data_IF_016068950668
#
_entry.id   IF_016068950668
#
_cell.length_a   1.000
_cell.length_b   1.000
_cell.length_c   1.000
_cell.angle_alpha   90.00
_cell.angle_beta   90.00
_cell.angle_gamma   90.00
#
_symmetry.space_group_name_H-M   'P 1'
#
loop_
_entity.id
_entity.type
_entity.pdbx_description
1 polymer ?
#
# COMPACT_ATOMS: atom_id res chain seq x y z
N UNK A 1 -31.97 -13.41 7.70
CA UNK A 1 -31.08 -13.80 8.90
C UNK A 1 -31.71 -13.06 9.63
N UNK A 2 -31.23 -13.07 10.86
CA UNK A 2 -31.48 -12.51 12.02
C UNK A 2 -30.07 -12.13 13.09
N UNK A 3 -29.54 -10.78 12.83
CA UNK A 3 -28.68 -10.16 13.73
C UNK A 3 -28.61 -9.88 15.24
N UNK A 4 -28.02 -10.56 16.18
CA UNK A 4 -27.97 -9.94 17.56
C UNK A 4 -26.92 -9.39 17.88
N UNK A 5 -27.02 -8.11 18.46
CA UNK A 5 -25.99 -7.97 19.20
C UNK A 5 -26.55 -7.78 20.75
N UNK A 6 -25.44 -8.43 21.61
CA UNK A 6 -26.00 -8.54 23.12
C UNK A 6 -25.40 -6.86 23.49
N UNK A 7 -26.96 -6.62 23.98
CA UNK A 7 -27.42 -5.36 24.10
C UNK A 7 -28.67 -4.32 23.79
N UNK A 8 -28.91 -4.37 22.58
CA UNK A 8 -29.79 -3.35 22.07
C UNK A 8 -29.89 -3.72 20.67
N UNK A 9 -31.39 -3.88 20.22
CA UNK A 9 -31.54 -3.79 18.88
C UNK A 9 -31.85 -4.88 17.85
N UNK A 10 -32.21 -6.30 17.90
CA UNK A 10 -32.24 -7.19 16.76
C UNK A 10 -32.40 -6.43 15.47
N UNK A 11 -31.24 -6.78 14.76
CA UNK A 11 -31.73 -6.31 13.07
C UNK A 11 -31.59 -7.40 12.43
N UNK A 12 -33.13 -8.24 11.80
CA UNK A 12 -33.37 -9.07 11.53
C UNK A 12 -33.77 -8.72 9.85
N UNK A 13 -32.64 -9.05 9.39
CA UNK A 13 -32.88 -8.79 7.68
C UNK A 13 -33.40 -10.50 6.83
N UNK A 14 -34.12 -10.08 6.70
CA UNK A 14 -35.37 -11.21 5.85
C UNK A 14 -35.15 -10.48 4.46
N UNK A 15 -34.95 -12.09 3.44
CA UNK A 15 -35.58 -12.08 1.73
C UNK A 15 -35.93 -10.65 1.64
N UNK A 16 -37.18 -10.95 1.92
CA UNK A 16 -38.41 -9.83 1.64
C UNK A 16 -37.56 -8.58 1.91
N UNK A 17 -37.03 -8.16 3.00
CA UNK A 17 -36.68 -6.90 3.34
C UNK A 17 -35.53 -6.53 2.81
N UNK A 18 -34.52 -7.43 2.38
CA UNK A 18 -33.56 -6.76 1.63
C UNK A 18 -34.07 -6.42 0.23
N UNK A 19 -35.24 -7.29 -0.60
CA UNK A 19 -35.52 -7.36 -1.47
C UNK A 19 -36.43 -6.01 -1.74
N UNK A 20 -37.28 -5.57 -0.89
CA UNK A 20 -38.42 -4.07 -0.56
C UNK A 20 -37.20 -3.41 -0.44
N UNK A 21 -36.44 -3.24 0.40
CA UNK A 21 -35.62 -1.99 0.99
C UNK A 21 -34.76 -1.50 -0.29
N UNK A 22 -35.13 -2.48 -1.78
CA UNK A 22 -34.24 -2.00 -2.93
C UNK A 22 -35.43 -1.61 -4.26
N UNK A 23 -36.46 -1.79 -3.77
CA UNK A 23 -38.18 -1.29 -3.87
C UNK A 23 -38.64 -0.02 -3.82
N UNK A 24 -38.37 0.59 -2.85
CA UNK A 24 -39.55 1.62 -2.36
C UNK A 24 -38.43 2.70 -2.25
N UNK A 25 -38.65 3.94 -3.16
CA UNK A 25 -38.36 5.46 -3.60
C UNK A 25 -37.68 6.32 -2.24
N UNK A 26 -36.55 6.54 -2.89
CA UNK A 26 -36.12 8.10 -2.67
C UNK A 26 -35.56 7.81 -1.21
N UNK A 27 -35.60 7.01 -0.22
CA UNK A 27 -34.46 6.46 0.96
C UNK A 27 -33.93 5.24 0.13
N UNK A 28 -33.16 5.53 -0.25
CA UNK A 28 -32.30 4.89 -0.22
C UNK A 28 -31.29 4.42 0.94
N UNK A 29 -31.92 3.10 1.35
CA UNK A 29 -31.62 3.01 3.08
C UNK A 29 -29.76 2.23 2.42
N UNK A 30 -29.19 3.08 2.47
CA UNK A 30 -27.97 3.22 2.75
C UNK A 30 -27.50 2.37 4.38
N UNK A 31 -28.65 1.38 4.67
CA UNK A 31 -28.18 0.45 5.52
C UNK A 31 -26.74 0.20 5.57
N UNK A 32 -26.09 0.79 6.70
CA UNK A 32 -23.83 0.55 6.57
C UNK A 32 -24.08 -1.20 6.66
N UNK A 33 -25.42 -1.28 7.77
CA UNK A 33 -25.57 -2.45 8.23
C UNK A 33 -25.30 -4.23 6.86
N UNK A 34 -26.20 -3.37 6.13
CA UNK A 34 -25.91 -4.54 4.77
C UNK A 34 -24.79 -4.30 3.98
N UNK A 35 -24.09 -3.23 3.70
CA UNK A 35 -23.20 -3.14 2.75
C UNK A 35 -21.88 -3.72 3.71
N UNK A 36 -22.08 -3.58 5.08
CA UNK A 36 -20.99 -4.12 6.04
C UNK A 36 -20.70 -5.50 6.55
N UNK A 37 -22.16 -6.36 5.99
CA UNK A 37 -22.74 -7.53 6.45
C UNK A 37 -22.30 -8.15 4.69
N UNK A 38 -22.04 -7.45 3.91
CA UNK A 38 -21.73 -7.96 2.85
C UNK A 38 -20.40 -7.69 2.48
N UNK A 39 -19.36 -6.65 2.45
CA UNK A 39 -18.21 -6.34 2.75
C UNK A 39 -17.40 -8.14 3.86
N UNK A 40 -18.52 -7.42 4.20
CA UNK A 40 -17.50 -8.86 5.91
C UNK A 40 -17.63 -10.52 4.89
N UNK A 41 -19.07 -10.79 4.69
CA UNK A 41 -18.73 -12.43 4.27
C UNK A 41 -18.16 -12.43 2.75
N UNK A 42 -17.72 -10.81 2.20
CA UNK A 42 -17.39 -11.17 0.91
C UNK A 42 -15.28 -11.35 1.01
N UNK A 43 -15.10 -11.07 2.58
CA UNK A 43 -13.33 -11.05 2.93
C UNK A 43 -13.63 -12.63 4.29
N UNK A 44 -14.36 -13.16 4.65
CA UNK A 44 -14.74 -14.34 5.40
C UNK A 44 -13.85 -15.17 4.97
N UNK A 45 -13.47 -15.32 3.98
CA UNK A 45 -12.64 -16.89 3.23
C UNK A 45 -11.30 -16.37 3.38
N UNK A 46 -10.87 -14.93 3.05
CA UNK A 46 -9.52 -14.52 3.01
C UNK A 46 -8.57 -14.74 4.50
N UNK A 47 -9.74 -13.71 5.95
CA UNK A 47 -9.70 -13.59 6.88
C UNK A 47 -9.73 -15.14 7.56
N UNK A 48 -10.22 -16.24 6.96
CA UNK A 48 -10.33 -17.39 7.92
C UNK A 48 -9.05 -18.52 7.17
N UNK A 49 -8.31 -18.03 5.66
CA UNK A 49 -6.78 -18.63 5.48
C UNK A 49 -5.65 -17.72 5.47
N UNK A 50 -5.26 -17.41 6.69
CA UNK A 50 -4.40 -16.21 6.79
C UNK A 50 -2.97 -17.00 6.03
N UNK A 51 -2.61 -17.86 6.11
CA UNK A 51 -1.32 -18.72 5.61
C UNK A 51 -1.62 -18.36 4.07
N UNK A 52 -2.36 -18.29 3.17
CA UNK A 52 -2.28 -17.78 1.85
C UNK A 52 -2.67 -16.04 1.44
N UNK A 53 -3.48 -15.38 2.18
CA UNK A 53 -4.25 -13.86 2.52
C UNK A 53 -3.95 -13.02 2.95
N UNK A 54 -3.13 -11.83 2.72
CA UNK A 54 -2.89 -11.12 3.52
C UNK A 54 -4.34 -10.07 3.64
N UNK A 55 -4.70 -10.18 4.45
CA UNK A 55 -6.41 -9.23 4.87
C UNK A 55 -6.09 -7.47 5.61
N UNK A 56 -6.43 -6.43 5.10
CA UNK A 56 -5.70 -4.93 5.14
C UNK A 56 -7.25 -4.42 5.52
N UNK A 57 -7.44 -3.67 5.88
CA UNK A 57 -7.97 -2.42 6.13
C UNK A 57 -9.37 -2.35 5.07
N UNK A 58 -10.28 -1.76 4.70
CA UNK A 58 -11.31 -1.11 3.67
C UNK A 58 -10.97 -2.76 2.54
N UNK A 59 -11.46 -3.91 2.78
CA UNK A 59 -11.71 -5.00 2.00
C UNK A 59 -9.98 -5.34 1.05
N UNK A 60 -9.04 -5.00 1.67
CA UNK A 60 -7.82 -5.31 0.64
C UNK A 60 -7.33 -6.29 1.33
N UNK A 61 -7.39 -7.24 0.58
CA UNK A 61 -6.44 -8.36 0.47
C UNK A 61 -5.32 -8.69 -0.45
N UNK A 62 -4.28 -9.11 -0.34
CA UNK A 62 -2.96 -9.46 -0.87
C UNK A 62 -2.89 -10.77 -1.17
N UNK A 63 -2.18 -11.25 -2.07
CA UNK A 63 -1.59 -13.19 -2.10
C UNK A 63 -0.09 -12.66 -2.05
N UNK A 64 0.21 -13.46 -0.53
CA UNK A 64 1.86 -13.82 -0.57
C UNK A 64 2.31 -14.47 -2.07
N UNK A 65 1.95 -15.82 -2.20
CA UNK A 65 2.42 -16.38 -3.28
C UNK A 65 1.44 -16.41 -4.14
N UNK A 66 1.18 -15.35 -5.10
CA UNK A 66 0.98 -15.18 -6.65
C UNK A 66 0.37 -16.60 -7.39
N UNK A 67 1.82 -17.19 -7.54
CA UNK A 67 2.01 -18.51 -8.07
C UNK A 67 0.38 -19.43 -8.22
N UNK A 68 0.90 -19.87 -6.90
CA UNK A 68 -0.77 -20.69 -6.31
C UNK A 68 -1.57 -20.21 -7.27
N UNK A 69 -1.94 -19.20 -7.31
CA UNK A 69 -3.35 -18.60 -7.85
C UNK A 69 -2.58 -17.96 -9.53
N UNK A 70 -2.22 -18.21 -10.36
CA UNK A 70 -1.80 -18.28 -12.05
C UNK A 70 -0.91 -17.16 -11.73
N UNK A 71 -0.70 -16.49 -11.08
CA UNK A 71 0.02 -15.23 -11.19
C UNK A 71 1.64 -15.43 -11.97
N UNK A 72 2.03 -15.12 -12.91
CA UNK A 72 3.18 -15.23 -13.39
C UNK A 72 4.42 -14.42 -12.41
N UNK A 73 5.42 -14.77 -12.32
CA UNK A 73 6.60 -14.57 -11.21
C UNK A 73 7.06 -12.53 -11.76
N UNK A 74 7.11 -12.03 -13.07
CA UNK A 74 6.92 -11.32 -13.63
C UNK A 74 5.79 -10.01 -12.94
N UNK A 75 4.71 -10.77 -12.74
CA UNK A 75 3.51 -10.50 -12.59
C UNK A 75 3.48 -9.21 -11.21
N UNK A 76 4.39 -9.60 -9.82
CA UNK A 76 4.68 -9.59 -8.50
C UNK A 76 6.33 -9.93 -8.61
N UNK A 77 7.31 -9.03 -8.78
CA UNK A 77 8.33 -9.08 -8.89
C UNK A 77 9.28 -9.04 -7.26
N UNK A 78 10.61 -9.25 -7.14
CA UNK A 78 10.93 -8.44 -6.65
C UNK A 78 11.40 -7.19 -6.66
N UNK A 79 10.95 -6.22 -5.82
CA UNK A 79 11.45 -4.87 -6.18
C UNK A 79 12.73 -3.98 -5.41
N UNK A 80 12.99 -2.93 -5.40
CA UNK A 80 14.11 -2.31 -5.15
C UNK A 80 14.42 -2.38 -3.83
N UNK A 81 15.34 -2.23 -3.18
CA UNK A 81 14.82 -1.79 -1.30
C UNK A 81 14.95 -2.63 -0.51
N UNK A 82 15.03 -3.79 -1.05
CA UNK A 82 14.01 -5.13 0.44
C UNK A 82 12.91 -4.98 -0.07
N UNK A 83 12.06 -5.07 -0.82
CA UNK A 83 10.53 -5.02 -1.06
C UNK A 83 10.58 -5.93 -2.18
N UNK A 84 9.17 -6.19 -2.04
CA UNK A 84 8.64 -6.97 -3.07
C UNK A 84 6.53 -6.70 -3.61
N UNK A 85 6.87 -6.69 -4.94
CA UNK A 85 5.35 -6.25 -5.09
C UNK A 85 3.91 -7.13 -5.06
N UNK A 86 3.57 -7.16 -4.52
CA UNK A 86 2.32 -8.45 -4.33
C UNK A 86 1.41 -8.16 -5.20
N UNK A 87 0.14 -9.08 -6.27
CA UNK A 87 -0.85 -9.12 -6.69
C UNK A 87 -2.13 -9.27 -5.36
N UNK A 88 -3.19 -8.31 -5.43
CA UNK A 88 -4.16 -8.33 -4.75
C UNK A 88 -5.32 -7.89 -5.19
N UNK A 89 -6.79 -7.30 -4.62
CA UNK A 89 -7.94 -6.99 -4.81
C UNK A 89 -8.09 -6.05 -3.32
N UNK A 90 -9.09 -5.04 -4.00
CA UNK A 90 -9.91 -4.44 -3.20
C UNK A 90 -11.45 -4.52 -3.55
N UNK A 91 -12.28 -4.59 -2.15
CA UNK A 91 -13.46 -5.47 -2.72
C UNK A 91 -14.58 -4.24 -1.46
N UNK A 92 -15.51 -3.56 -1.97
CA UNK A 92 -16.50 -3.10 -1.30
C UNK A 92 -17.90 -3.21 -2.00
N UNK A 93 -18.94 -3.05 -1.10
CA UNK A 93 -20.16 -3.12 -1.80
C UNK A 93 -20.94 -2.10 -1.82
N UNK A 94 -22.09 -1.87 -2.71
CA UNK A 94 -22.38 -0.44 -2.98
C UNK A 94 -24.22 -0.68 -3.53
N UNK A 95 -25.10 0.30 -3.40
CA UNK A 95 -26.27 -0.07 -3.98
C UNK A 95 -26.31 0.55 -4.93
N UNK A 96 -26.65 0.33 -6.17
CA UNK A 96 -26.53 0.94 -7.67
C UNK A 96 -28.14 0.97 -8.09
N UNK A 97 -28.48 2.00 -9.22
CA UNK A 97 -29.35 1.47 -9.98
C UNK A 97 -28.64 0.05 -10.55
N UNK A 98 -29.44 -1.14 -10.92
CA UNK A 98 -29.18 -2.19 -12.06
C UNK A 98 -29.91 -2.47 -12.87
N UNK A 99 -29.42 -3.67 -13.52
CA UNK A 99 -30.08 -3.67 -14.87
C UNK A 99 -31.76 -3.73 -14.62
N UNK A 100 -32.37 -3.44 -14.12
CA UNK A 100 -34.04 -3.14 -13.99
C UNK A 100 -34.32 -1.38 -14.12
N UNK A 101 -33.42 -0.60 -14.18
CA UNK A 101 -32.92 0.71 -14.32
C UNK A 101 -33.54 1.50 -13.31
N UNK A 102 -33.72 2.19 -12.97
CA UNK A 102 -34.19 3.71 -12.01
C UNK A 102 -35.35 3.26 -11.23
N UNK A 103 -35.09 3.19 -9.54
CA UNK A 103 -35.81 3.00 -8.84
C UNK A 103 -35.87 1.75 -8.51
N UNK A 104 -34.58 0.41 -9.05
CA UNK A 104 -34.49 -0.27 -8.53
C UNK A 104 -33.64 -0.76 -8.24
N UNK A 105 -33.00 -0.75 -6.39
CA UNK A 105 -32.01 -1.15 -6.05
C UNK A 105 -31.30 -1.99 -6.09
N UNK A 106 -29.87 -2.47 -6.39
CA UNK A 106 -29.32 -3.73 -6.37
C UNK A 106 -28.24 -3.48 -5.90
N UNK A 107 -27.57 -4.28 -5.29
CA UNK A 107 -26.73 -4.51 -3.96
C UNK A 107 -25.33 -5.09 -5.70
N UNK A 108 -24.64 -4.24 -5.13
CA UNK A 108 -23.11 -4.44 -6.38
C UNK A 108 -22.10 -4.61 -5.24
N UNK A 109 -21.14 -5.92 -5.92
CA UNK A 109 -20.13 -6.06 -4.86
C UNK A 109 -18.78 -5.65 -6.20
N UNK A 110 -18.65 -4.54 -6.06
CA UNK A 110 -16.75 -4.02 -6.70
C UNK A 110 -16.00 -4.01 -6.16
N UNK A 111 -14.99 -5.75 -7.12
CA UNK A 111 -14.08 -6.07 -6.57
C UNK A 111 -12.76 -5.22 -8.04
N UNK A 112 -11.71 -4.50 -7.40
CA UNK A 112 -10.78 -4.12 -8.26
C UNK A 112 -9.85 -4.69 -8.26
N UNK A 113 -8.85 -5.05 -8.97
CA UNK A 113 -7.43 -5.33 -8.92
C UNK A 113 -6.40 -4.29 -8.05
N UNK A 114 -5.38 -5.21 -7.25
CA UNK A 114 -4.70 -4.05 -6.89
C UNK A 114 -3.14 -4.46 -6.99
N UNK A 115 -2.64 -3.45 -6.55
CA UNK A 115 -0.89 -4.09 -6.11
C UNK A 115 -0.45 -3.71 -5.14
N UNK A 116 0.57 -4.50 -4.22
CA UNK A 116 1.03 -3.50 -3.43
C UNK A 116 2.50 -3.40 -2.62
N UNK A 117 3.33 -2.82 -2.42
CA UNK A 117 4.95 -3.52 -1.92
C UNK A 117 4.64 -3.41 -0.94
N UNK A 118 5.55 -4.96 -0.40
CA UNK A 118 5.66 -4.92 1.01
C UNK A 118 6.93 -5.04 0.90
N UNK A 119 7.84 -5.46 2.68
CA UNK A 119 9.25 -5.46 2.65
C UNK A 119 9.16 -7.41 3.08
N UNK A 120 10.37 -7.42 2.60
CA UNK A 120 10.69 -8.54 2.75
C UNK A 120 11.40 -8.74 4.00
N UNK A 121 11.37 -10.71 4.35
CA UNK A 121 11.49 -10.95 5.37
C UNK A 121 12.70 -11.48 5.23
N UNK A 122 13.78 -10.25 6.06
CA UNK A 122 15.19 -10.23 5.86
C UNK A 122 15.90 -9.47 6.79
N UNK A 123 17.12 -9.54 7.36
CA UNK A 123 17.84 -9.28 8.13
C UNK A 123 17.86 -7.79 7.88
N UNK A 124 17.61 -6.92 8.53
CA UNK A 124 17.68 -5.32 9.10
C UNK A 124 18.91 -4.87 8.28
N UNK A 125 20.22 -5.46 8.71
CA UNK A 125 21.10 -4.88 7.41
C UNK A 125 21.22 -5.08 6.09
N UNK A 126 20.68 -6.24 5.83
CA UNK A 126 20.14 -6.81 4.19
C UNK A 126 19.73 -5.47 3.78
N UNK A 127 18.35 -5.28 4.12
CA UNK A 127 17.36 -4.18 3.79
C UNK A 127 18.42 -2.92 3.47
N UNK A 128 19.32 -2.47 4.95
CA UNK A 128 19.83 -1.03 5.02
C UNK A 128 20.79 -1.35 3.29
N UNK A 129 21.75 -2.87 2.84
CA UNK A 129 22.53 -2.75 2.13
C UNK A 129 21.60 -2.90 0.65
N UNK A 130 20.29 -3.23 0.05
CA UNK A 130 19.53 -3.37 -0.17
C UNK A 130 18.98 -1.72 -1.11
N UNK A 131 19.11 -0.79 -0.13
CA UNK A 131 18.44 0.79 -0.05
C UNK A 131 20.18 1.11 -0.84
N UNK A 132 21.10 1.21 -0.14
CA UNK A 132 22.18 1.97 -0.10
C UNK A 132 23.30 0.96 -0.98
N UNK A 133 22.81 0.54 -2.07
CA UNK A 133 23.88 -0.35 -2.91
C UNK A 133 25.84 0.16 -3.06
N UNK A 134 25.84 1.55 -2.66
CA UNK A 134 26.94 1.94 -3.14
C UNK A 134 28.10 1.69 -1.67
N UNK A 135 27.27 1.55 -0.54
CA UNK A 135 27.39 0.94 0.97
C UNK A 135 27.36 -0.10 1.25
N UNK A 136 27.94 -1.04 0.38
CA UNK A 136 27.64 -2.49 0.95
C UNK A 136 28.37 -2.86 2.40
N UNK A 137 29.62 -2.43 2.60
CA UNK A 137 30.67 -2.70 3.86
C UNK A 137 30.44 -1.63 5.29
N UNK A 138 29.03 -0.55 4.97
CA UNK A 138 28.31 -0.18 6.31
C UNK A 138 28.99 1.07 6.65
N UNK A 139 30.12 1.35 5.75
CA UNK A 139 31.12 2.57 6.34
C UNK A 139 29.88 4.11 6.85
N UNK A 140 28.94 4.10 6.22
CA UNK A 140 28.28 5.37 5.90
C UNK A 140 26.92 5.02 6.58
N UNK A 141 26.80 4.19 7.42
CA UNK A 141 25.51 3.76 8.00
C UNK A 141 25.49 4.98 8.95
N UNK A 142 26.00 5.74 9.70
CA UNK A 142 25.71 7.05 10.37
C UNK A 142 25.11 8.08 9.57
N UNK A 143 26.14 8.25 8.59
CA UNK A 143 25.59 9.10 7.93
C UNK A 143 24.12 9.38 7.05
N UNK A 144 23.95 7.43 6.82
CA UNK A 144 22.60 7.69 6.20
C UNK A 144 21.66 7.01 6.84
N UNK A 145 21.77 7.47 8.49
CA UNK A 145 21.04 6.76 9.69
C UNK A 145 19.49 7.46 9.50
N UNK A 146 19.62 8.77 9.24
CA UNK A 146 18.06 9.51 9.27
C UNK A 146 17.34 9.19 7.73
N UNK A 147 18.12 9.14 6.54
CA UNK A 147 17.19 8.88 5.57
C UNK A 147 16.73 7.10 5.84
N UNK A 148 17.60 6.04 6.17
CA UNK A 148 17.33 4.67 6.43
C UNK A 148 15.96 4.86 7.42
N UNK A 149 15.86 5.77 8.29
CA UNK A 149 15.40 5.83 9.60
C UNK A 149 14.14 6.02 9.17
N UNK A 150 13.84 7.20 7.92
CA UNK A 150 12.32 7.54 7.44
C UNK A 150 11.83 6.06 6.71
N UNK A 151 12.51 5.63 6.20
CA UNK A 151 11.81 3.86 5.10
C UNK A 151 12.01 2.66 6.06
N UNK A 152 12.20 3.14 7.20
CA UNK A 152 12.16 1.58 8.39
C UNK A 152 11.26 1.96 9.55
N UNK A 153 10.76 3.43 9.56
CA UNK A 153 10.03 3.94 11.12
C UNK A 153 8.28 3.06 10.86
N UNK A 154 8.45 2.54 11.64
CA UNK A 154 7.02 1.61 12.10
C UNK A 154 7.05 0.61 11.70
N UNK A 155 8.17 -0.41 10.74
CA UNK A 155 7.99 -1.46 10.91
C UNK A 155 8.41 -2.00 11.76
N UNK A 156 7.70 -3.51 12.26
CA UNK A 156 8.11 -4.76 13.25
C UNK A 156 9.07 -5.34 12.54
N UNK A 157 10.09 -5.21 13.35
CA UNK A 157 11.10 -6.36 13.46
C UNK A 157 11.18 -7.77 14.95
N UNK A 158 11.53 -8.57 14.63
CA UNK A 158 12.36 -9.59 15.56
C UNK A 158 13.39 -10.02 15.74
N UNK A 159 13.86 -9.62 17.32
CA UNK A 159 14.75 -9.84 17.51
C UNK A 159 15.42 -11.53 17.76
N UNK A 160 16.72 -11.99 17.14
CA UNK A 160 17.69 -13.33 16.98
C UNK A 160 17.80 -14.12 18.08
N UNK A 161 17.82 -13.26 19.22
CA UNK A 161 18.90 -13.70 20.41
C UNK A 161 17.96 -14.04 21.97
N UNK A 162 16.75 -14.11 21.38
CA UNK A 162 15.49 -14.38 22.17
C UNK A 162 14.44 -15.43 21.92
N UNK A 163 14.49 -16.65 22.33
CA UNK A 163 13.12 -17.63 22.34
C UNK A 163 11.90 -17.15 23.41
N UNK A 164 11.03 -16.81 23.11
CA UNK A 164 10.47 -16.63 22.01
C UNK A 164 10.67 -15.74 21.24
N UNK A 165 10.47 -15.59 20.03
CA UNK A 165 10.41 -14.21 18.92
C UNK A 165 9.84 -13.45 19.50
N UNK A 166 10.42 -12.17 20.27
CA UNK A 166 9.29 -11.34 20.61
C UNK A 166 9.45 -9.89 19.16
N UNK A 167 8.11 -9.19 18.89
CA UNK A 167 8.40 -8.50 18.04
C UNK A 167 8.30 -6.83 18.71
N UNK A 168 8.98 -6.05 17.64
CA UNK A 168 9.38 -4.74 18.14
C UNK A 168 8.80 -3.56 16.97
N UNK A 169 8.56 -2.51 17.63
CA UNK A 169 8.22 -2.00 16.27
C UNK A 169 9.15 -0.74 16.24
N UNK A 170 9.83 -0.08 15.21
CA UNK A 170 10.79 0.38 15.01
C UNK A 170 10.33 1.88 14.96
N UNK A 171 10.81 2.86 16.23
CA UNK A 171 10.85 4.31 15.81
C UNK A 171 11.96 4.84 15.24
N UNK A 172 12.89 4.22 15.46
CA UNK A 172 14.31 5.16 15.15
C UNK A 172 14.94 4.48 14.69
N UNK A 173 16.10 5.17 13.83
CA UNK A 173 18.03 4.61 13.98
C UNK A 173 18.43 5.38 14.50
N UNK A 174 18.60 5.95 15.26
CA UNK A 174 19.64 6.60 16.02
C UNK A 174 20.93 7.35 15.70
N UNK A 175 21.41 8.11 15.10
CA UNK A 175 22.74 8.57 14.60
C UNK A 175 23.39 8.99 15.70
N UNK A 176 24.64 8.43 15.21
CA UNK A 176 25.79 8.77 16.82
C UNK A 176 25.56 8.30 18.18
N UNK A 177 24.67 7.39 18.21
CA UNK A 177 24.12 6.17 19.62
C UNK A 177 24.59 5.24 19.02
N UNK A 178 25.72 4.26 19.19
CA UNK A 178 26.13 3.08 19.27
C UNK A 178 26.23 1.58 20.51
N UNK A 179 26.59 0.94 20.37
CA UNK A 179 26.37 -0.09 21.18
C UNK A 179 27.71 -0.09 22.68
N UNK A 180 28.69 0.83 22.01
CA UNK A 180 29.74 0.90 23.01
C UNK A 180 29.36 2.29 23.62
N UNK A 181 28.61 3.50 23.40
CA UNK A 181 28.80 4.54 24.02
C UNK A 181 27.38 4.87 24.65
N UNK A 182 26.34 3.76 24.30
CA UNK A 182 24.71 3.73 24.52
C UNK A 182 24.93 3.42 25.88
N UNK A 183 24.51 3.95 27.34
CA UNK A 183 24.43 3.13 28.30
C UNK A 183 23.22 3.12 29.11
N UNK A 184 22.66 2.28 29.60
CA UNK A 184 21.18 1.98 30.86
C UNK A 184 21.60 1.08 31.72
N UNK A 185 20.50 1.48 32.93
CA UNK A 185 20.79 0.55 33.90
C UNK A 185 20.50 -0.68 33.85
N UNK A 186 20.94 -1.43 34.37
CA UNK A 186 20.43 -3.09 34.39
C UNK A 186 21.15 -3.68 35.79
N UNK A 187 20.46 -4.20 36.52
CA UNK A 187 21.04 -4.66 37.90
C UNK A 187 21.66 -3.68 38.39
N UNK A 188 20.88 -2.49 38.88
CA UNK A 188 21.12 -1.55 40.05
C UNK A 188 22.97 -0.93 39.42
N UNK A 189 23.32 -1.52 38.10
CA UNK A 189 24.61 -0.39 37.56
C UNK A 189 24.08 0.49 36.02
N UNK A 190 24.80 0.68 35.73
CA UNK A 190 25.20 1.51 34.14
C UNK A 190 25.81 0.61 33.80
N UNK A 191 25.40 -0.06 32.12
CA UNK A 191 26.22 -0.97 31.46
C UNK A 191 26.04 -0.69 30.38
N UNK A 192 27.32 -0.73 29.39
CA UNK A 192 27.04 -0.07 27.96
C UNK A 192 25.63 -1.19 27.03
N UNK A 193 24.68 -0.88 26.06
CA UNK A 193 24.44 -2.22 25.44
C UNK A 193 25.63 -3.13 24.63
N UNK A 194 26.74 -2.97 24.08
CA UNK A 194 27.64 -3.98 23.56
C UNK A 194 27.82 -4.95 25.01
N UNK A 195 28.63 -4.34 26.33
CA UNK A 195 28.49 -5.11 27.82
C UNK A 195 27.08 -5.76 27.85
N UNK A 196 26.38 -5.31 27.92
CA UNK A 196 25.22 -6.27 27.91
C UNK A 196 24.93 -7.58 27.66
N UNK A 197 25.08 -7.19 25.83
CA UNK A 197 25.03 -8.50 25.02
C UNK A 197 26.03 -9.49 24.86
N UNK A 198 27.01 -8.98 25.04
CA UNK A 198 28.34 -9.96 25.85
C UNK A 198 27.95 -10.56 27.09
N UNK A 199 27.73 -10.01 27.89
CA UNK A 199 27.53 -10.39 29.81
C UNK A 199 26.37 -11.50 29.59
N UNK A 200 24.94 -10.65 29.02
CA UNK A 200 23.67 -11.78 29.30
C UNK A 200 23.45 -12.69 28.47
N UNK A 201 24.21 -12.75 27.01
CA UNK A 201 23.58 -13.44 25.91
C UNK A 201 24.45 -13.74 25.52
N UNK A 202 26.26 -13.42 25.67
CA UNK A 202 27.57 -14.42 25.10
C UNK A 202 27.41 -13.49 23.80
N UNK A 203 27.27 -12.73 23.34
CA UNK A 203 26.93 -12.35 21.77
C UNK A 203 28.11 -11.93 21.93
N UNK A 204 29.02 -11.59 20.77
CA UNK A 204 30.54 -10.58 20.35
C UNK A 204 30.01 -9.68 19.18
N UNK A 205 29.16 -8.26 19.30
CA UNK A 205 28.78 -7.88 18.36
C UNK A 205 30.13 -7.93 16.88
N UNK A 206 29.49 -7.72 15.68
CA UNK A 206 30.38 -7.60 14.75
C UNK A 206 30.34 -6.24 14.34
N UNK A 207 29.38 -5.71 14.71
CA UNK A 207 29.49 -3.91 14.00
C UNK A 207 29.04 -3.35 15.39
N UNK A 208 29.40 -3.18 16.25
CA UNK A 208 29.20 -2.57 17.30
C UNK A 208 29.82 -0.65 16.78
N UNK A 209 30.12 -0.04 16.02
CA UNK A 209 30.17 0.83 15.65
C UNK A 209 28.87 1.36 14.73
N UNK A 210 27.87 0.67 14.60
CA UNK A 210 26.57 0.88 13.59
C UNK A 210 25.42 1.71 14.74
N UNK A 211 25.11 2.73 14.34
CA UNK A 211 23.70 2.99 15.01
C UNK A 211 22.91 2.33 15.45
N UNK A 212 22.44 2.40 17.21
CA UNK A 212 21.18 1.61 17.66
C UNK A 212 19.45 1.69 16.84
N UNK A 213 19.38 0.73 16.89
CA UNK A 213 17.90 0.90 16.18
C UNK A 213 16.97 1.15 17.94
N UNK A 214 16.22 2.18 17.71
CA UNK A 214 15.45 1.95 18.92
C UNK A 214 13.64 1.63 18.29
N UNK A 215 13.11 0.95 19.16
CA UNK A 215 12.32 0.44 19.10
C UNK A 215 11.07 0.56 20.14
N UNK A 216 10.01 0.12 20.32
CA UNK A 216 8.68 -0.49 20.90
C UNK A 216 8.73 -1.40 21.33
N UNK A 217 8.54 -1.97 21.99
CA UNK A 217 7.64 -3.67 22.47
C UNK A 217 5.92 -3.71 22.35
N UNK A 218 5.54 -4.27 21.98
CA UNK A 218 3.91 -3.93 22.18
C UNK A 218 3.73 -3.94 23.50
N UNK A 219 4.37 -4.80 24.47
CA UNK A 219 3.77 -4.60 25.69
C UNK A 219 4.22 -3.99 26.96
N UNK A 220 5.71 -3.22 26.03
CA UNK A 220 6.75 -2.35 27.00
C UNK A 220 6.19 -0.94 26.86
N UNK A 221 6.27 -0.10 27.99
CA UNK A 221 6.39 1.34 28.27
C UNK A 221 7.49 2.14 27.57
N UNK A 222 8.18 1.33 27.59
CA UNK A 222 9.95 2.08 27.39
C UNK A 222 10.21 1.96 26.07
N UNK A 223 10.70 2.78 25.33
CA UNK A 223 11.45 2.37 24.36
C UNK A 223 12.76 1.26 24.67
N UNK A 224 13.16 0.76 24.05
CA UNK A 224 14.56 -0.46 24.09
C UNK A 224 15.18 0.05 22.64
N UNK A 225 16.93 -0.22 22.89
CA UNK A 225 17.59 -0.24 21.74
C UNK A 225 18.20 -1.18 21.37
N UNK A 226 18.15 -1.63 19.98
CA UNK A 226 19.00 -2.89 19.28
C UNK A 226 20.24 -2.34 18.72
N UNK A 227 21.51 -3.76 18.39
CA UNK A 227 21.96 -3.27 17.64
C UNK A 227 21.08 -4.17 16.29
N UNK A 228 21.35 -3.27 14.98
CA UNK A 228 20.55 -3.46 13.99
C UNK A 228 21.12 -4.89 13.22
N UNK A 229 22.21 -5.20 13.85
CA UNK A 229 22.91 -6.68 13.55
C UNK A 229 21.64 -8.13 13.78
N UNK A 230 20.99 -7.52 15.10
CA UNK A 230 20.21 -8.92 15.72
C UNK A 230 18.84 -8.71 15.54
N UNK A 231 18.47 -7.56 14.69
CA UNK A 231 17.04 -7.13 13.88
C UNK A 231 16.69 -8.03 12.66
N UNK A 232 15.65 -9.17 12.49
CA UNK A 232 15.38 -9.53 11.69
C UNK A 232 13.94 -8.87 11.04
N UNK A 233 13.53 -7.99 9.81
CA UNK A 233 11.99 -8.07 9.67
C UNK A 233 11.18 -8.53 9.43
N UNK A 234 9.99 -8.50 10.10
CA UNK A 234 8.76 -9.44 10.30
C UNK A 234 8.27 -9.33 8.78
N UNK A 235 7.62 -10.67 8.45
CA UNK A 235 7.11 -10.87 6.97
C UNK A 235 5.64 -9.67 6.98
N UNK A 236 5.35 -9.67 5.97
CA UNK A 236 3.80 -9.48 5.11
C UNK A 236 3.17 -7.85 5.89
N UNK A 237 5.04 -6.80 6.18
CA UNK A 237 4.58 -5.82 6.13
C UNK A 237 4.09 -5.09 5.07
N UNK A 238 3.23 -3.87 4.30
CA UNK A 238 3.08 -3.61 3.72
C UNK A 238 3.94 -2.31 3.74
N UNK A 239 4.86 -1.57 3.00
CA UNK A 239 5.39 -0.44 2.47
C UNK A 239 4.57 0.65 2.17
N UNK A 240 4.37 1.62 3.48
CA UNK A 240 3.76 3.12 3.65
C UNK A 240 3.92 3.59 2.64
N UNK A 241 3.05 5.12 2.42
CA UNK A 241 3.78 6.50 1.37
C UNK A 241 4.40 6.60 1.84
N UNK A 242 5.27 7.20 3.12
CA UNK A 242 5.80 7.77 3.66
C UNK A 242 7.73 6.85 3.57
N UNK A 243 7.50 5.29 3.58
CA UNK A 243 8.66 4.57 3.40
C UNK A 243 8.86 4.37 2.10
N UNK A 244 8.12 5.33 0.95
CA UNK A 244 8.24 4.78 -0.78
C UNK A 244 9.57 5.88 -1.24
N UNK A 245 11.16 5.31 -1.31
CA UNK A 245 11.72 6.69 -2.41
C UNK A 245 11.20 6.36 -3.44
N UNK A 246 11.53 7.52 -4.18
CA UNK A 246 11.26 8.20 -5.30
C UNK A 246 11.83 6.61 -6.48
N UNK A 247 12.60 6.13 -6.01
CA UNK A 247 13.24 4.43 -7.51
C UNK A 247 12.21 3.85 -7.01
N UNK A 248 11.48 3.31 -6.02
CA UNK A 248 10.33 2.32 -5.54
C UNK A 248 9.54 2.82 -6.13
N UNK A 249 8.49 4.05 -5.79
CA UNK A 249 7.34 4.53 -6.44
C UNK A 249 7.51 4.41 -7.81
N UNK A 250 8.57 4.93 -8.61
CA UNK A 250 8.09 5.39 -9.69
C UNK A 250 8.32 3.34 -10.69
N UNK A 251 8.87 2.36 -9.91
CA UNK A 251 9.00 1.17 -10.56
C UNK A 251 7.75 0.47 -9.95
N UNK A 252 6.76 0.61 -8.88
CA UNK A 252 5.78 0.78 -8.84
C UNK A 252 4.52 1.08 -9.46
N UNK A 253 4.51 2.23 -9.68
CA UNK A 253 3.58 2.86 -11.09
C UNK A 253 3.94 2.33 -12.46
N UNK A 254 5.45 1.58 -12.58
CA UNK A 254 5.09 1.13 -13.97
C UNK A 254 4.69 -0.05 -13.92
N UNK A 255 4.83 -1.26 -12.85
CA UNK A 255 4.05 -1.94 -12.95
C UNK A 255 2.56 -2.46 -12.70
N UNK A 256 1.92 -1.09 -11.91
CA UNK A 256 0.95 -1.12 -11.65
C UNK A 256 0.07 -0.74 -12.99
N UNK A 257 0.90 -0.16 -13.99
CA UNK A 257 -0.38 0.23 -14.96
C UNK A 257 -0.45 -0.70 -15.74
N UNK A 258 -1.41 -0.61 -16.22
CA UNK A 258 -2.32 -1.97 -16.65
C UNK A 258 -3.51 -1.94 -17.78
N UNK A 259 -3.39 -2.18 -19.22
CA UNK A 259 -4.29 -2.33 -19.67
C UNK A 259 -5.97 -2.59 -19.21
N UNK A 260 -6.71 -2.10 -20.07
CA UNK A 260 -8.55 -2.43 -19.04
C UNK A 260 -8.20 -3.44 -19.02
N UNK A 261 -8.40 -4.88 -20.25
CA UNK A 261 -8.55 -5.68 -20.35
C UNK A 261 -7.69 -6.88 -19.70
N UNK A 262 -6.43 -6.33 -19.57
CA UNK A 262 -5.52 -7.20 -18.25
C UNK A 262 -6.32 -7.15 -16.82
N UNK A 263 -6.54 -5.75 -16.61
CA UNK A 263 -7.32 -5.45 -15.14
C UNK A 263 -8.44 -5.86 -14.88
N UNK A 264 -9.33 -6.16 -16.03
CA UNK A 264 -10.73 -7.25 -15.86
C UNK A 264 -10.04 -8.71 -15.71
N UNK A 265 -9.08 -9.92 -16.21
CA UNK A 265 -8.47 -11.09 -16.22
C UNK A 265 -8.17 -10.67 -14.59
N UNK A 266 -7.03 -10.22 -14.51
CA UNK A 266 -6.40 -10.31 -12.59
C UNK A 266 -7.57 -9.79 -11.75
N UNK A 267 -8.52 -9.37 -12.08
CA UNK A 267 -9.48 -9.45 -11.10
C UNK A 267 -10.69 -10.41 -11.23
N UNK A 268 -10.91 -10.90 -12.52
CA UNK A 268 -11.45 -12.30 -12.77
C UNK A 268 -10.76 -13.28 -11.24
N UNK A 269 -9.34 -13.12 -12.06
CA UNK A 269 -8.42 -14.70 -11.18
C UNK A 269 -8.64 -13.59 -9.91
N UNK A 270 -8.13 -12.92 -9.09
CA UNK A 270 -8.84 -12.36 -7.49
C UNK A 270 -9.93 -12.88 -6.89
N UNK A 271 -10.78 -12.87 -7.92
CA UNK A 271 -12.32 -13.54 -7.36
C UNK A 271 -12.34 -14.68 -7.17
N UNK A 272 -11.65 -15.62 -8.14
CA UNK A 272 -11.70 -16.99 -8.10
C UNK A 272 -10.41 -17.41 -7.14
N UNK A 273 -9.33 -16.54 -6.71
CA UNK A 273 -8.46 -17.25 -5.55
C UNK A 273 -9.15 -17.18 -3.84
N UNK A 274 -10.02 -15.66 -3.92
CA UNK A 274 -10.79 -15.71 -2.77
C UNK A 274 -12.15 -16.13 -2.79
N UNK A 275 -11.94 -17.54 -3.56
CA UNK A 275 -13.33 -18.06 -3.82
C UNK A 275 -15.21 -17.67 -3.43
N UNK A 276 -15.10 -16.39 -4.22
CA UNK A 276 -16.18 -15.36 -4.54
C UNK A 276 -17.06 -16.65 -5.18
N UNK A 277 -16.20 -16.90 -6.26
CA UNK A 277 -17.31 -17.68 -7.24
C UNK A 277 -18.02 -19.09 -7.05
N UNK A 278 -17.18 -19.50 -6.11
CA UNK A 278 -17.53 -20.87 -5.25
C UNK A 278 -18.61 -21.35 -4.50
N UNK A 279 -19.81 -22.28 -4.90
CA UNK A 279 -21.29 -22.25 -4.84
C UNK A 279 -20.68 -23.20 -3.49
N UNK A 280 -20.00 -23.42 -3.14
CA UNK A 280 -19.30 -24.20 -1.62
C UNK A 280 -18.73 -23.12 -0.62
N UNK A 281 -18.60 -21.78 -1.34
CA UNK A 281 -18.15 -21.07 -0.32
C UNK A 281 -19.04 -20.50 1.03
N UNK A 282 -18.89 -21.30 2.30
CA UNK A 282 -19.93 -21.05 3.43
C UNK A 282 -20.52 -19.86 3.63
N UNK A 283 -19.58 -19.13 3.39
CA UNK A 283 -19.85 -17.21 4.42
C UNK A 283 -20.69 -16.58 3.13
N UNK A 284 -20.47 -16.84 2.17
CA UNK A 284 -21.61 -16.23 0.95
C UNK A 284 -22.73 -16.40 0.27
N UNK A 285 -22.48 -18.14 0.76
CA UNK A 285 -23.73 -18.82 0.44
C UNK A 285 -24.78 -19.32 1.85
N UNK A 286 -24.35 -18.87 2.79
CA UNK A 286 -25.17 -18.86 4.03
C UNK A 286 -25.74 -17.77 4.14
N UNK A 287 -25.50 -16.83 3.67
CA UNK A 287 -25.96 -14.88 3.23
C UNK A 287 -27.45 -15.22 2.05
N UNK A 288 -27.18 -16.41 1.53
CA UNK A 288 -28.37 -16.20 0.79
C UNK A 288 -27.86 -15.72 -1.16
N UNK A 289 -26.92 -15.08 -0.99
CA UNK A 289 -26.17 -14.18 -2.00
C UNK A 289 -25.68 -14.83 -3.00
N UNK A 290 -26.04 -14.07 -4.44
CA UNK A 290 -24.98 -15.24 -5.13
C UNK A 290 -24.18 -14.07 -6.04
N UNK A 291 -23.22 -14.32 -6.35
CA UNK A 291 -22.14 -13.34 -7.12
C UNK A 291 -22.25 -13.63 -7.95
N UNK A 292 -22.05 -13.05 -9.22
CA UNK A 292 -22.07 -12.76 -10.45
C UNK A 292 -20.97 -12.64 -10.93
N UNK A 293 -20.77 -14.21 -12.10
CA UNK A 293 -18.99 -14.08 -12.71
C UNK A 293 -18.25 -12.92 -13.52
N UNK A 294 -19.57 -12.50 -14.32
CA UNK A 294 -19.36 -11.80 -15.31
C UNK A 294 -19.50 -10.07 -14.96
N UNK A 295 -18.69 -8.97 -14.98
CA UNK A 295 -19.31 -7.71 -15.52
C UNK A 295 -20.25 -7.62 -15.71
N UNK A 296 -20.91 -6.04 -14.60
CA UNK A 296 -22.08 -5.69 -14.84
C UNK A 296 -21.43 -4.94 -16.22
N UNK A 297 -23.11 -5.49 -17.47
CA UNK A 297 -22.89 -4.46 -18.46
C UNK A 297 -23.62 -3.36 -18.30
N UNK A 298 -23.28 -1.78 -18.91
CA UNK A 298 -24.38 -1.00 -19.07
C UNK A 298 -24.27 -0.07 -20.40
N UNK A 299 -25.29 -0.01 -20.72
CA UNK A 299 -24.74 1.30 -22.04
C UNK A 299 -24.63 2.50 -21.82
N UNK A 300 -23.43 2.66 -22.47
CA UNK A 300 -22.72 3.99 -22.14
C UNK A 300 -23.25 4.92 -23.07
N UNK A 301 -22.88 6.19 -23.19
CA UNK A 301 -23.07 7.35 -24.23
C UNK A 301 -21.60 8.17 -24.49
N UNK A 302 -21.07 7.52 -25.76
CA UNK A 302 -20.16 8.86 -26.00
C UNK A 302 -21.01 9.99 -26.51
N UNK A 303 -20.45 10.98 -25.56
CA UNK A 303 -20.64 12.64 -26.08
C UNK A 303 -19.70 12.96 -26.86
N UNK A 304 -20.65 14.10 -27.58
CA UNK A 304 -19.57 14.87 -28.95
C UNK A 304 -18.75 15.52 -28.35
N UNK A 305 -17.58 15.67 -29.18
CA UNK A 305 -16.53 16.40 -28.51
C UNK A 305 -16.71 18.08 -28.81
N UNK A 306 -16.35 18.60 -27.83
CA UNK A 306 -16.36 20.23 -28.17
C UNK A 306 -15.20 20.56 -28.84
N UNK A 307 -15.50 21.85 -29.27
CA UNK A 307 -14.75 22.68 -30.43
C UNK A 307 -14.04 23.68 -29.15
N UNK A 308 -12.82 23.59 -29.61
CA UNK A 308 -11.98 24.48 -28.71
C UNK A 308 -11.89 25.18 -29.08
N UNK A 309 -11.99 27.06 -29.03
CA UNK A 309 -11.59 27.92 -29.51
C UNK A 309 -10.23 28.97 -28.90
N UNK A 310 -9.70 29.22 -29.87
CA UNK A 310 -8.33 30.20 -29.96
C UNK A 310 -8.64 31.25 -30.49
N UNK A 311 -7.90 32.44 -30.54
CA UNK A 311 -8.14 33.43 -30.73
C UNK A 311 -8.68 33.64 -32.20
N UNK A 312 -8.43 33.36 -33.07
CA UNK A 312 -9.43 33.48 -34.46
C UNK A 312 -9.65 32.07 -35.09
N UNK A 313 -9.35 31.29 -34.82
CA UNK A 313 -9.01 29.20 -35.52
C UNK A 313 -10.07 28.60 -34.35
N UNK A 314 -10.62 27.63 -34.85
CA UNK A 314 -11.24 26.55 -33.72
C UNK A 314 -10.68 25.46 -33.80
N UNK A 315 -10.05 24.58 -32.89
CA UNK A 315 -9.60 23.33 -33.10
C UNK A 315 -10.54 22.01 -32.52
N UNK A 316 -10.90 21.03 -33.44
CA UNK A 316 -11.48 19.74 -32.41
C UNK A 316 -10.75 19.15 -31.61
N UNK A 317 -11.18 18.83 -30.15
CA UNK A 317 -10.63 17.79 -29.63
C UNK A 317 -10.86 16.43 -30.21
N UNK A 318 -9.88 15.54 -29.95
CA UNK A 318 -9.83 14.33 -30.19
C UNK A 318 -9.24 13.38 -29.20
N UNK A 319 -10.05 12.12 -29.12
CA UNK A 319 -10.35 11.40 -27.82
C UNK A 319 -9.98 12.20 -26.35
N UNK A 320 -10.66 13.42 -26.45
CA UNK A 320 -10.34 14.11 -24.81
C UNK A 320 -8.98 15.08 -25.26
N UNK A 321 -8.23 15.32 -26.10
CA UNK A 321 -6.64 15.32 -26.01
C UNK A 321 -6.80 16.73 -27.23
N UNK A 322 -6.25 17.86 -27.14
CA UNK A 322 -6.13 18.84 -27.99
C UNK A 322 -4.75 19.58 -28.17
N UNK A 323 -4.72 19.62 -29.31
CA UNK A 323 -2.68 21.02 -29.50
C UNK A 323 -3.24 21.94 -30.08
N UNK A 324 -2.75 23.30 -29.78
CA UNK A 324 -3.18 24.85 -30.64
C UNK A 324 -2.36 24.14 -31.71
N UNK A 325 -3.39 24.18 -32.64
CA UNK A 325 -2.66 24.43 -33.96
C UNK A 325 -1.66 25.54 -34.25
N UNK A 326 -0.60 24.96 -35.33
CA UNK A 326 0.65 25.99 -35.32
C UNK A 326 0.10 27.23 -35.60
N UNK A 327 0.89 28.26 -34.86
CA UNK A 327 0.46 29.73 -35.12
C UNK A 327 -0.98 30.20 -34.92
N UNK A 328 -1.33 29.67 -33.58
CA UNK A 328 -2.91 29.85 -32.72
C UNK A 328 -2.45 31.45 -31.61
N UNK A 329 -3.24 32.12 -31.72
CA UNK A 329 -2.92 33.15 -30.49
C UNK A 329 -3.84 32.45 -29.58
N UNK A 330 -3.71 32.82 -27.97
CA UNK A 330 -4.70 32.45 -27.29
C UNK A 330 -5.96 33.54 -27.40
N UNK A 331 -7.14 33.04 -27.14
CA UNK A 331 -8.00 33.65 -27.22
C UNK A 331 -8.17 35.18 -26.24
N UNK A 332 -7.59 35.30 -25.06
CA UNK A 332 -7.14 36.76 -24.94
C UNK A 332 -5.70 36.15 -24.24
N UNK A 333 -4.49 36.94 -25.08
CA UNK A 333 -2.94 36.72 -24.55
C UNK A 333 -2.76 38.08 -23.97
N UNK A 334 -2.65 37.80 -23.00
CA UNK A 334 -1.59 38.33 -22.33
C UNK A 334 -0.20 39.35 -22.45
N UNK A 335 -0.50 40.49 -22.46
CA UNK A 335 0.69 41.43 -22.83
C UNK A 335 1.83 41.48 -21.67
N UNK A 336 3.14 41.15 -22.12
CA UNK A 336 4.77 40.69 -21.17
C UNK A 336 5.42 41.73 -21.24
N UNK A 337 4.71 43.16 -21.09
CA UNK A 337 6.02 44.62 -21.07
C UNK A 337 7.49 43.93 -20.68
N UNK A 338 7.44 43.48 -18.90
CA UNK A 338 8.73 43.53 -18.53
C UNK A 338 8.76 42.25 -17.72
N UNK A 339 9.75 41.57 -17.84
CA UNK A 339 9.98 40.18 -17.51
C UNK A 339 11.71 40.27 -17.25
N UNK A 340 11.81 39.38 -15.75
CA UNK A 340 13.22 39.08 -15.43
C UNK A 340 13.78 37.75 -15.40
N UNK A 341 14.50 37.10 -15.67
CA UNK A 341 15.01 35.65 -15.27
C UNK A 341 15.95 35.65 -14.31
N UNK A 342 15.68 34.85 -13.26
CA UNK A 342 16.89 34.54 -12.24
C UNK A 342 17.38 32.98 -12.29
N UNK A 343 18.71 32.71 -12.97
CA UNK A 343 19.04 31.80 -12.84
C UNK A 343 19.39 31.33 -11.69
N UNK A 344 19.44 30.53 -11.38
CA UNK A 344 19.70 29.80 -9.52
C UNK A 344 20.86 28.69 -10.11
N UNK A 345 21.91 29.08 -10.36
CA UNK A 345 23.10 28.35 -10.90
C UNK A 345 23.73 27.55 -9.65
N UNK A 346 23.97 25.83 -9.98
CA UNK A 346 24.76 25.60 -9.03
C UNK A 346 26.30 25.67 -8.55
N UNK A 347 26.77 25.64 -7.37
CA UNK A 347 28.56 25.91 -7.71
C UNK A 347 28.95 25.12 -8.89
N UNK A 348 28.59 23.90 -9.19
CA UNK A 348 29.73 23.66 -10.32
C UNK A 348 28.99 24.03 -11.88
N UNK A 349 27.88 24.81 -11.99
CA UNK A 349 27.19 25.45 -12.97
C UNK A 349 27.81 26.18 -13.45
N UNK A 350 29.04 27.36 -12.39
CA UNK A 350 29.89 28.46 -12.89
C UNK A 350 31.01 28.28 -13.58
N UNK A 351 31.57 26.81 -14.74
CA UNK A 351 32.55 26.52 -15.00
C UNK A 351 32.35 27.40 -16.89
N UNK A 352 31.52 27.43 -17.57
CA UNK A 352 31.83 27.41 -18.79
C UNK A 352 31.42 28.86 -19.17
N UNK A 353 32.33 29.71 -18.60
CA UNK A 353 31.89 31.04 -19.06
C UNK A 353 33.40 30.99 -20.12
N UNK A 354 33.21 30.11 -21.59
CA UNK A 354 34.46 30.75 -22.25
C UNK A 354 34.17 29.91 -23.37
N UNK A 355 33.15 29.88 -24.23
CA UNK A 355 33.49 30.15 -25.50
C UNK A 355 32.24 31.09 -26.09
N UNK A 356 31.97 31.75 -26.33
CA UNK A 356 30.52 32.56 -27.38
C UNK A 356 31.67 34.18 -27.70
N UNK A 357 32.50 34.10 -28.51
CA UNK A 357 32.92 34.79 -29.43
C UNK A 357 32.07 34.70 -30.45
#
# INVERSE_FOLDING_TARGET
MTFRREGENTVTLSKEKLLAFGQHRGELGNSREVIRLLELASNEFCLANPDMFLCYKNGKVYLPDGKQFGFAREEYPIMPEGTVLLPGSAKSAAFIEGPKGRQNGNIALIVDASKACFHQHEPLLSKYKSMFTADLQLRNFDTNAAQFSSQVRGIFVQTEHLPPAKMFKIIEVVAGQIPSNTRFSYKDREVTVEDYFKERYNIALQHPQLPLVKCRGLRLRSDVFFPPELCKIVANQRVTVQQQTTQLMQQTVKLSAMPPAKRIVDTTRNMAAMQLLNPNNPFVNSLGVKILDKPLTVDGRVMIEPGMRYGRETCKAAEGKWRSPRQTEYVTGGRLDTWALFFLAGVNDRVEESKCM
#
